data_IF_929676539693
#
_entry.id   IF_929676539693
#
_cell.length_a   1.000
_cell.length_b   1.000
_cell.length_c   1.000
_cell.angle_alpha   90.00
_cell.angle_beta   90.00
_cell.angle_gamma   90.00
#
_symmetry.space_group_name_H-M   'P 1'
#
loop_
_entity.id
_entity.type
_entity.pdbx_description
1 polymer ?
#
# COMPACT_ATOMS: atom_id res chain seq x y z
N UNK A 1 23.46 4.07 22.75
CA UNK A 1 24.07 4.37 21.36
C UNK A 1 24.83 3.39 20.41
N UNK A 2 25.74 3.04 20.85
CA UNK A 2 26.60 2.03 20.70
C UNK A 2 25.90 0.55 20.20
N UNK A 3 25.22 0.04 21.19
CA UNK A 3 24.36 -1.11 21.46
C UNK A 3 23.81 -1.01 19.77
N UNK A 4 22.57 -0.26 19.98
CA UNK A 4 21.52 0.02 18.67
C UNK A 4 22.12 0.09 17.36
N UNK A 5 23.41 0.90 16.96
CA UNK A 5 24.15 0.73 16.06
C UNK A 5 24.41 -1.00 15.69
N UNK A 6 25.54 -1.15 16.74
CA UNK A 6 26.57 -2.63 16.81
C UNK A 6 25.11 -3.60 16.41
N UNK A 7 23.53 -3.19 17.30
CA UNK A 7 22.15 -4.44 16.62
C UNK A 7 22.23 -4.18 14.91
N UNK A 8 22.09 -2.56 14.83
CA UNK A 8 21.72 -2.60 13.46
C UNK A 8 22.75 -2.88 12.13
N UNK A 9 23.89 -2.67 12.48
CA UNK A 9 25.17 -3.83 12.03
C UNK A 9 25.06 -5.02 11.52
N UNK A 10 24.69 -5.93 12.77
CA UNK A 10 24.17 -7.29 12.44
C UNK A 10 22.62 -7.32 11.87
N UNK A 11 22.11 -6.86 12.03
CA UNK A 11 20.79 -6.57 10.84
C UNK A 11 20.63 -6.65 9.42
N UNK A 12 22.44 -5.48 9.07
CA UNK A 12 22.30 -5.55 7.67
C UNK A 12 21.49 -4.37 7.22
N UNK A 13 20.65 -3.19 8.02
CA UNK A 13 20.25 -2.10 7.92
C UNK A 13 20.73 -1.06 6.99
N UNK A 14 22.00 -0.87 6.71
CA UNK A 14 22.67 0.10 5.59
C UNK A 14 23.20 1.26 6.74
N UNK A 15 23.20 2.52 6.04
CA UNK A 15 23.50 3.92 6.80
C UNK A 15 22.50 4.13 7.67
N UNK A 16 21.37 4.13 7.33
CA UNK A 16 20.03 4.33 8.22
C UNK A 16 19.68 3.15 9.40
N UNK A 17 20.55 2.38 9.84
CA UNK A 17 21.13 1.61 11.00
C UNK A 17 22.20 2.17 11.36
N UNK A 18 22.98 3.08 11.25
CA UNK A 18 23.74 3.87 11.64
C UNK A 18 24.07 5.28 12.45
N UNK A 19 22.97 5.41 12.00
CA UNK A 19 22.97 6.81 12.52
C UNK A 19 22.31 6.79 13.88
N UNK A 20 22.05 5.98 14.56
CA UNK A 20 21.75 5.29 15.83
C UNK A 20 20.00 5.53 16.10
N UNK A 21 20.06 6.30 17.76
CA UNK A 21 18.99 6.14 17.84
C UNK A 21 18.52 7.99 17.64
N UNK A 22 17.80 8.63 16.91
CA UNK A 22 17.49 9.43 16.84
C UNK A 22 16.49 10.85 17.66
N UNK A 23 16.70 12.23 17.70
CA UNK A 23 16.11 12.70 18.98
C UNK A 23 14.91 13.03 18.88
N UNK A 24 14.28 12.88 17.28
CA UNK A 24 12.62 12.55 17.59
C UNK A 24 12.77 11.72 16.36
N UNK A 25 11.28 10.84 16.62
CA UNK A 25 10.45 9.79 15.26
C UNK A 25 9.43 9.85 15.31
N UNK A 26 8.81 10.24 13.86
CA UNK A 26 7.53 10.59 14.26
C UNK A 26 6.81 11.50 15.25
N UNK A 27 5.95 10.68 15.98
CA UNK A 27 5.59 11.57 16.81
C UNK A 27 6.22 11.28 18.77
N UNK A 28 7.93 10.54 18.26
CA UNK A 28 8.17 9.99 19.64
C UNK A 28 9.53 10.78 19.89
N UNK A 29 9.64 12.21 20.83
CA UNK A 29 10.77 12.92 21.61
C UNK A 29 11.29 11.69 22.31
N UNK A 30 12.96 12.22 22.18
CA UNK A 30 13.66 11.96 23.43
C UNK A 30 14.83 13.04 23.71
N UNK A 31 13.85 13.95 25.22
CA UNK A 31 14.75 15.00 25.22
C UNK A 31 16.26 14.78 25.92
N UNK A 32 16.38 13.50 26.32
CA UNK A 32 17.72 13.36 27.50
C UNK A 32 18.67 12.38 26.64
N UNK A 33 18.66 12.55 25.36
CA UNK A 33 19.44 11.40 24.54
C UNK A 33 20.57 12.02 24.40
N UNK A 34 21.10 13.63 24.69
CA UNK A 34 22.29 13.75 24.70
C UNK A 34 23.13 13.73 25.87
N UNK A 35 22.58 13.13 26.69
CA UNK A 35 23.40 13.25 28.10
C UNK A 35 23.61 11.36 28.29
N UNK A 36 24.88 11.02 29.27
CA UNK A 36 25.03 9.84 29.68
C UNK A 36 24.49 9.41 30.69
N UNK A 37 24.80 7.88 30.81
CA UNK A 37 24.61 7.54 32.12
C UNK A 37 24.85 7.71 33.41
N UNK A 38 26.19 8.19 33.26
CA UNK A 38 26.85 8.65 34.39
C UNK A 38 26.20 10.34 35.01
N UNK A 39 26.12 11.02 33.73
CA UNK A 39 25.89 12.07 33.96
C UNK A 39 24.15 12.32 34.41
N UNK A 40 23.40 11.23 34.07
CA UNK A 40 22.02 11.60 34.59
C UNK A 40 22.38 10.42 36.33
N UNK A 41 22.72 9.62 35.87
CA UNK A 41 23.18 9.15 37.59
C UNK A 41 23.95 10.44 38.55
N UNK A 42 24.61 11.16 37.96
CA UNK A 42 25.10 12.45 39.04
C UNK A 42 24.15 13.04 39.14
N UNK A 43 23.57 13.49 38.28
CA UNK A 43 21.89 14.93 38.50
C UNK A 43 21.30 13.69 39.27
N UNK A 44 21.14 12.82 39.32
CA UNK A 44 19.96 12.00 40.30
C UNK A 44 20.41 11.82 41.86
N UNK A 45 21.57 11.90 41.96
CA UNK A 45 22.46 12.07 43.15
C UNK A 45 22.50 13.23 44.08
N UNK A 46 22.88 13.99 42.95
CA UNK A 46 23.22 15.45 43.24
C UNK A 46 21.57 16.08 43.80
N UNK A 47 20.41 15.65 43.10
CA UNK A 47 19.26 15.90 43.38
C UNK A 47 18.09 15.36 44.50
N UNK A 48 18.86 14.75 44.95
CA UNK A 48 18.31 13.10 45.81
C UNK A 48 17.01 12.89 45.51
N UNK A 49 17.13 12.74 43.89
CA UNK A 49 15.79 11.75 43.39
C UNK A 49 16.03 9.94 43.62
N UNK A 50 14.48 9.67 44.58
CA UNK A 50 14.38 8.86 44.38
C UNK A 50 14.43 7.86 43.18
N UNK A 51 14.49 6.55 42.88
CA UNK A 51 14.10 5.80 41.52
C UNK A 51 14.38 4.56 42.12
N UNK A 52 13.55 3.98 40.84
CA UNK A 52 13.32 2.40 41.17
C UNK A 52 13.52 1.77 39.61
N UNK A 53 15.08 0.69 39.97
CA UNK A 53 15.10 0.38 38.63
C UNK A 53 14.16 -1.10 38.05
N UNK A 54 13.68 -0.56 36.84
CA UNK A 54 12.77 -1.78 36.96
C UNK A 54 13.29 -3.12 36.58
N UNK A 55 12.87 -4.26 36.67
CA UNK A 55 12.86 -5.33 36.69
C UNK A 55 13.12 -6.06 35.37
N UNK A 56 12.40 -5.50 34.23
CA UNK A 56 12.78 -5.42 32.45
C UNK A 56 14.23 -5.44 31.91
N UNK A 57 14.88 -4.87 33.40
CA UNK A 57 16.51 -4.60 32.84
C UNK A 57 17.02 -6.15 32.47
N UNK A 58 16.59 -6.50 33.94
CA UNK A 58 16.84 -8.27 33.47
C UNK A 58 16.96 -9.04 32.12
N UNK A 59 15.74 -8.53 31.64
CA UNK A 59 14.71 -9.20 30.43
C UNK A 59 14.75 -8.93 29.43
N UNK A 60 15.20 -7.71 29.00
CA UNK A 60 15.18 -7.64 27.25
C UNK A 60 16.39 -7.93 26.52
N UNK A 61 16.05 -8.76 25.70
CA UNK A 61 16.32 -9.21 24.44
C UNK A 61 17.73 -9.67 24.63
N UNK A 62 17.70 -11.15 24.61
CA UNK A 62 19.17 -12.00 24.44
C UNK A 62 20.01 -11.28 23.87
N UNK A 63 20.25 -10.91 22.87
CA UNK A 63 20.96 -9.89 21.51
C UNK A 63 21.37 -8.77 22.70
N UNK A 64 20.74 -8.09 22.83
CA UNK A 64 21.27 -6.49 23.32
C UNK A 64 22.21 -6.55 25.01
N UNK A 65 21.56 -7.84 25.49
CA UNK A 65 22.25 -8.45 26.97
C UNK A 65 23.83 -8.27 26.61
N UNK A 66 23.68 -9.60 25.11
CA UNK A 66 25.19 -10.27 24.19
C UNK A 66 25.86 -9.20 24.12
N UNK A 67 25.52 -7.98 23.70
CA UNK A 67 26.07 -7.10 23.37
C UNK A 67 27.11 -6.09 24.22
N UNK A 68 25.91 -5.92 25.40
CA UNK A 68 26.19 -4.99 26.51
C UNK A 68 27.78 -5.90 27.05
N UNK A 69 27.28 -7.16 27.49
CA UNK A 69 28.03 -8.25 28.25
C UNK A 69 29.72 -8.33 27.82
N UNK A 70 29.39 -8.92 26.67
CA UNK A 70 30.18 -9.65 25.64
C UNK A 70 31.23 -8.78 24.74
N UNK A 71 30.40 -8.46 23.96
CA UNK A 71 30.90 -7.43 23.03
C UNK A 71 31.75 -6.01 23.00
N UNK A 72 30.95 -4.97 23.77
CA UNK A 72 31.61 -3.74 24.22
C UNK A 72 32.39 -4.06 25.27
N UNK A 73 32.61 -4.66 25.79
CA UNK A 73 34.00 -4.84 26.83
C UNK A 73 35.05 -5.15 25.97
N UNK A 74 34.77 -6.21 24.94
CA UNK A 74 36.47 -6.50 24.41
C UNK A 74 36.47 -5.63 22.98
N UNK A 75 35.69 -4.85 22.71
CA UNK A 75 36.02 -3.40 21.86
C UNK A 75 36.30 -2.14 22.57
N UNK A 76 36.19 -2.06 23.51
CA UNK A 76 37.10 -1.67 24.45
C UNK A 76 38.61 -1.46 24.89
N UNK A 77 38.65 -3.01 25.12
CA UNK A 77 40.30 -3.28 25.12
C UNK A 77 40.12 -3.11 24.31
N UNK A 78 40.38 -3.60 22.78
CA UNK A 78 40.75 -2.58 21.42
C UNK A 78 40.95 -1.13 21.50
N UNK A 79 40.01 -0.71 21.74
CA UNK A 79 40.01 1.30 22.03
C UNK A 79 39.12 1.52 23.43
N UNK A 80 40.09 1.83 23.98
CA UNK A 80 39.84 2.44 24.78
C UNK A 80 39.03 4.20 25.15
N UNK A 81 38.97 4.57 24.15
CA UNK A 81 38.21 5.82 23.76
C UNK A 81 36.87 5.39 22.57
N UNK A 82 36.53 4.22 23.03
CA UNK A 82 35.31 3.40 22.10
C UNK A 82 33.75 4.63 22.34
N UNK A 83 33.48 4.75 23.40
CA UNK A 83 32.61 5.81 23.36
C UNK A 83 32.66 7.05 22.32
N UNK A 84 33.88 7.64 22.66
CA UNK A 84 34.10 9.38 21.95
C UNK A 84 33.77 8.49 20.39
N UNK A 85 34.73 7.64 19.87
CA UNK A 85 34.83 7.43 18.43
C UNK A 85 33.24 6.80 17.97
N UNK A 86 32.51 6.40 18.73
CA UNK A 86 31.13 5.93 18.12
C UNK A 86 30.13 7.38 18.31
N UNK A 87 30.64 8.07 19.21
CA UNK A 87 29.74 9.31 19.20
C UNK A 87 30.33 10.25 17.71
N UNK A 88 31.57 10.23 17.25
CA UNK A 88 32.23 10.91 16.18
C UNK A 88 31.79 10.08 14.95
N UNK A 89 31.48 8.59 15.04
CA UNK A 89 31.05 7.96 13.55
C UNK A 89 29.86 8.38 13.58
N UNK A 90 29.23 8.16 14.67
CA UNK A 90 27.37 8.69 14.44
C UNK A 90 26.97 9.80 14.08
N UNK A 91 27.45 10.60 14.08
CA UNK A 91 27.83 12.18 14.16
C UNK A 91 27.82 12.27 12.04
N UNK A 92 29.07 11.61 11.52
CA UNK A 92 29.50 11.19 10.46
C UNK A 92 28.22 10.58 9.37
N UNK A 93 27.76 9.64 10.20
CA UNK A 93 27.04 9.24 9.62
C UNK A 93 25.33 9.58 9.29
N UNK A 94 25.02 10.18 10.24
CA UNK A 94 23.63 11.30 10.42
C UNK A 94 24.24 12.62 9.06
N UNK A 95 25.04 13.27 9.07
CA UNK A 95 25.41 14.10 8.11
C UNK A 95 25.40 13.25 6.33
N UNK A 96 26.14 12.06 6.76
CA UNK A 96 25.69 11.25 5.20
C UNK A 96 24.61 11.06 4.55
N UNK A 97 23.75 10.20 5.78
CA UNK A 97 22.77 10.18 5.59
C UNK A 97 21.82 11.14 5.34
N UNK A 98 22.07 12.81 5.98
CA UNK A 98 21.78 14.05 5.08
C UNK A 98 21.56 14.50 3.55
N UNK A 99 22.75 13.95 3.28
CA UNK A 99 23.37 14.34 1.74
C UNK A 99 22.60 13.51 0.70
N UNK A 100 22.34 11.89 1.34
CA UNK A 100 21.93 10.98 0.91
C UNK A 100 20.33 11.32 0.59
N UNK A 101 20.08 12.13 1.56
CA UNK A 101 18.37 12.24 1.46
C UNK A 101 18.42 13.21 0.49
N UNK A 102 18.97 14.26 0.32
CA UNK A 102 18.77 15.35 -0.37
C UNK A 102 18.71 14.74 -2.17
N UNK A 103 19.69 13.81 -1.80
CA UNK A 103 20.22 13.70 -3.52
C UNK A 103 18.86 12.27 -3.71
N UNK A 104 18.04 12.31 -3.06
CA UNK A 104 17.52 10.86 -3.33
C UNK A 104 15.39 11.79 -3.21
N UNK A 105 15.41 12.74 -2.96
CA UNK A 105 14.76 14.27 -2.77
C UNK A 105 14.84 14.67 -4.20
N UNK A 106 15.95 14.98 -4.81
CA UNK A 106 16.00 16.01 -5.64
C UNK A 106 15.75 14.65 -7.34
N UNK A 107 16.63 13.54 -6.95
CA UNK A 107 15.78 12.25 -7.99
C UNK A 107 14.54 12.34 -7.51
N UNK A 108 13.67 12.30 -6.98
CA UNK A 108 11.89 11.83 -6.55
C UNK A 108 11.30 13.64 -7.33
N UNK A 109 11.80 14.40 -7.27
CA UNK A 109 10.98 15.91 -7.89
C UNK A 109 11.04 15.33 -9.26
N UNK A 110 12.32 14.75 -10.19
CA UNK A 110 12.66 14.66 -11.67
C UNK A 110 12.12 13.41 -12.15
N UNK A 111 11.76 12.51 -11.59
CA UNK A 111 11.71 10.89 -11.91
C UNK A 111 10.14 10.22 -10.92
N UNK A 112 9.66 10.85 -10.80
CA UNK A 112 8.42 10.66 -9.48
C UNK A 112 7.52 11.55 -10.02
N UNK A 113 6.41 11.07 -10.05
CA UNK A 113 5.12 11.88 -9.97
C UNK A 113 4.17 10.67 -9.39
N UNK A 114 3.49 11.76 -8.26
CA UNK A 114 2.34 11.08 -7.46
C UNK A 114 1.22 12.36 -7.32
N UNK A 115 0.13 11.40 -7.64
CA UNK A 115 -1.27 11.87 -8.09
C UNK A 115 -1.95 11.25 -7.15
N UNK A 116 -2.98 12.07 -6.48
CA UNK A 116 -4.32 11.52 -5.33
C UNK A 116 -4.33 9.74 -4.83
N UNK A 117 -3.07 9.44 -4.41
CA UNK A 117 -2.94 7.82 -3.62
C UNK A 117 -2.07 7.44 -4.71
N UNK A 118 -1.53 7.63 -6.15
CA UNK A 118 -0.57 6.43 -6.90
C UNK A 118 0.04 7.56 -6.71
N UNK A 119 1.50 6.57 -6.33
CA UNK A 119 3.03 7.10 -6.93
C UNK A 119 3.33 6.51 -7.75
N UNK A 120 4.34 7.14 -8.77
CA UNK A 120 4.90 6.47 -9.99
C UNK A 120 6.25 6.70 -10.37
N UNK A 121 6.99 5.83 -10.43
CA UNK A 121 8.50 6.03 -11.17
C UNK A 121 8.84 5.97 -12.36
N UNK A 122 9.53 7.25 -13.21
CA UNK A 122 9.71 6.64 -14.25
C UNK A 122 11.08 5.86 -14.47
N UNK A 123 10.85 4.67 -15.60
CA UNK A 123 12.36 3.82 -15.65
C UNK A 123 13.00 4.68 -16.31
N UNK A 124 12.64 5.25 -17.57
CA UNK A 124 13.72 5.77 -18.65
C UNK A 124 14.81 6.83 -17.38
N UNK A 125 13.98 7.70 -16.45
CA UNK A 125 14.82 7.99 -15.53
C UNK A 125 15.26 7.38 -14.57
N UNK A 126 15.23 6.45 -14.20
CA UNK A 126 15.62 5.52 -13.50
C UNK A 126 16.91 4.62 -13.78
N UNK A 127 16.85 4.55 -14.87
CA UNK A 127 18.03 3.53 -15.61
C UNK A 127 19.21 4.79 -15.46
N UNK A 128 18.91 6.41 -15.73
CA UNK A 128 19.84 7.01 -15.38
C UNK A 128 20.56 7.40 -14.16
N UNK A 129 19.92 7.03 -12.77
CA UNK A 129 20.65 7.49 -12.16
C UNK A 129 21.70 6.26 -11.58
N UNK A 130 22.58 7.08 -10.28
CA UNK A 130 24.03 5.85 -10.11
C UNK A 130 23.88 5.89 -8.63
N UNK A 131 24.07 5.36 -7.68
CA UNK A 131 23.80 4.32 -7.96
C UNK A 131 22.40 3.60 -7.78
N UNK A 132 22.08 3.05 -8.77
CA UNK A 132 20.84 2.49 -9.23
C UNK A 132 20.06 1.68 -7.97
N UNK A 133 21.07 0.42 -7.33
CA UNK A 133 20.51 0.01 -6.01
C UNK A 133 20.08 0.65 -5.59
N UNK A 134 20.90 1.28 -4.93
CA UNK A 134 20.81 2.51 -3.36
C UNK A 134 19.47 3.80 -3.48
N UNK A 135 19.64 3.74 -4.94
CA UNK A 135 18.30 4.98 -4.81
C UNK A 135 17.33 4.68 -4.88
N UNK A 136 17.12 3.66 -5.86
CA UNK A 136 15.39 2.88 -6.32
C UNK A 136 15.45 2.64 -4.38
N UNK A 137 16.29 1.85 -3.81
CA UNK A 137 16.01 1.16 -2.46
C UNK A 137 14.92 2.36 -1.60
N UNK A 138 16.65 3.86 -1.56
CA UNK A 138 15.83 5.12 -0.70
C UNK A 138 14.71 5.34 -1.36
N UNK A 139 14.09 5.19 -2.62
CA UNK A 139 13.36 6.34 -3.09
C UNK A 139 11.20 5.34 -2.86
N UNK A 140 12.22 4.21 -2.59
CA UNK A 140 10.67 2.64 -2.28
C UNK A 140 10.41 2.18 -0.87
N UNK A 141 12.14 2.97 0.33
CA UNK A 141 11.87 2.60 1.58
C UNK A 141 10.74 3.35 2.33
N UNK A 142 9.91 4.67 2.14
CA UNK A 142 8.60 4.88 2.46
C UNK A 142 7.10 3.86 2.16
N UNK A 143 7.62 2.74 1.15
CA UNK A 143 6.21 1.64 0.82
C UNK A 143 6.77 0.53 1.53
N UNK A 144 8.06 0.24 2.46
CA UNK A 144 8.25 -0.59 3.05
C UNK A 144 8.74 -2.22 1.99
N UNK A 145 9.35 -1.93 1.23
CA UNK A 145 10.34 -2.70 0.18
C UNK A 145 11.37 -3.04 0.26
N UNK A 146 11.77 -4.63 0.69
CA UNK A 146 12.71 -4.76 1.35
C UNK A 146 13.98 -5.03 0.14
N UNK A 147 14.94 -4.43 0.58
CA UNK A 147 16.29 -4.80 -0.49
C UNK A 147 16.29 -5.87 -1.34
N UNK A 148 15.97 -7.12 -0.81
CA UNK A 148 15.64 -8.29 -2.05
C UNK A 148 14.35 -7.84 -2.83
N UNK A 149 13.42 -7.75 -2.40
CA UNK A 149 11.94 -7.12 -3.52
C UNK A 149 12.61 -6.34 -4.67
N UNK A 150 13.28 -5.16 -4.00
CA UNK A 150 14.14 -3.94 -4.68
C UNK A 150 14.84 -4.21 -6.03
N UNK A 151 16.08 -5.55 -5.54
CA UNK A 151 16.84 -5.76 -6.49
C UNK A 151 15.95 -6.82 -7.39
N UNK A 152 14.94 -7.61 -7.50
CA UNK A 152 13.77 -8.69 -7.74
C UNK A 152 13.53 -6.85 -8.95
N UNK A 153 12.88 -5.76 -8.49
CA UNK A 153 12.44 -4.85 -9.22
C UNK A 153 13.23 -4.82 -10.42
N UNK A 154 14.57 -4.21 -10.25
CA UNK A 154 15.76 -3.67 -10.90
C UNK A 154 15.94 -4.49 -11.85
N UNK A 155 16.08 -6.10 -11.91
CA UNK A 155 16.42 -7.40 -12.30
C UNK A 155 15.29 -7.61 -13.51
N UNK A 156 14.27 -6.72 -13.40
CA UNK A 156 12.81 -6.68 -14.57
C UNK A 156 12.22 -5.96 -15.00
N UNK A 157 12.73 -4.33 -14.46
CA UNK A 157 12.68 -2.63 -15.81
C UNK A 157 12.53 -3.34 -17.03
N UNK A 158 13.46 -4.27 -17.32
CA UNK A 158 13.39 -4.35 -19.01
C UNK A 158 12.47 -5.48 -19.68
N UNK A 159 11.85 -6.65 -18.44
CA UNK A 159 10.93 -7.24 -18.50
C UNK A 159 9.56 -7.19 -18.73
N UNK A 160 8.88 -8.30 -18.98
CA UNK A 160 7.36 -8.01 -19.39
C UNK A 160 6.49 -7.20 -18.88
N UNK A 161 6.29 -6.81 -19.34
CA UNK A 161 4.72 -5.53 -18.60
C UNK A 161 3.53 -6.06 -17.52
N UNK A 162 3.09 -5.82 -16.77
CA UNK A 162 2.22 -6.13 -15.98
C UNK A 162 2.69 -6.44 -14.51
N UNK A 163 4.54 -7.30 -14.33
CA UNK A 163 4.93 -8.22 -13.16
C UNK A 163 4.98 -7.06 -12.18
N UNK A 164 4.33 -7.77 -11.04
CA UNK A 164 4.18 -6.94 -9.15
C UNK A 164 4.63 -7.54 -8.82
N UNK A 165 5.86 -6.40 -8.01
CA UNK A 165 6.17 -7.10 -6.44
C UNK A 165 5.06 -6.50 -5.36
N UNK A 166 5.63 -7.24 -4.31
CA UNK A 166 5.04 -6.98 -2.54
C UNK A 166 5.81 -6.65 -1.66
N UNK A 167 5.14 -5.37 -0.72
CA UNK A 167 5.54 -5.44 0.39
C UNK A 167 4.58 -5.72 0.91
N UNK A 168 4.46 -5.71 2.61
CA UNK A 168 3.61 -5.84 3.58
C UNK A 168 2.50 -4.50 3.68
N UNK A 169 3.14 -3.88 2.63
CA UNK A 169 1.65 -2.50 2.56
C UNK A 169 1.18 -1.98 1.12
N UNK A 170 2.10 -2.42 0.50
CA UNK A 170 2.32 -1.75 -1.17
C UNK A 170 2.76 -2.89 -1.97
N UNK A 171 2.17 -2.35 -3.34
CA UNK A 171 2.43 -3.35 -4.28
C UNK A 171 3.08 -2.25 -5.23
N UNK A 172 4.31 -2.66 -6.39
CA UNK A 172 4.83 -2.13 -7.50
C UNK A 172 4.55 -2.88 -8.47
N UNK A 173 4.10 -2.60 -9.62
CA UNK A 173 3.60 -2.74 -10.91
C UNK A 173 4.81 -2.52 -11.98
N UNK A 174 5.64 -3.06 -12.69
CA UNK A 174 5.74 -2.42 -14.15
C UNK A 174 4.85 -2.46 -14.94
N UNK A 175 4.69 -0.80 -15.70
CA UNK A 175 3.69 -0.60 -16.61
C UNK A 175 4.04 0.35 -17.11
N UNK A 176 4.54 -0.31 -18.69
CA UNK A 176 5.52 0.32 -19.79
C UNK A 176 6.68 1.23 -19.55
N UNK A 177 6.41 2.29 -19.14
CA UNK A 177 8.18 2.85 -18.75
C UNK A 177 8.07 3.20 -17.57
N UNK A 178 6.94 2.94 -16.53
CA UNK A 178 6.58 3.68 -15.45
C UNK A 178 6.69 2.01 -14.53
N UNK A 179 6.79 2.78 -12.97
CA UNK A 179 6.66 1.69 -11.86
C UNK A 179 5.57 2.34 -11.25
N UNK A 180 4.29 2.05 -11.06
CA UNK A 180 3.03 2.17 -10.55
C UNK A 180 3.34 1.76 -9.11
N UNK A 181 3.43 2.49 -7.79
CA UNK A 181 3.45 1.80 -6.70
C UNK A 181 1.78 2.77 -6.06
N UNK A 182 1.16 1.33 -5.64
CA UNK A 182 -0.33 1.12 -4.83
C UNK A 182 -0.35 0.62 -3.49
N UNK A 183 -0.91 1.31 -2.98
CA UNK A 183 -1.11 0.21 -1.06
C UNK A 183 -1.85 -1.11 -1.75
N UNK A 184 -1.48 -1.90 -0.79
CA UNK A 184 -1.87 -3.16 -0.71
C UNK A 184 -2.96 -2.67 0.21
N UNK A 185 -4.10 -2.83 0.22
CA UNK A 185 -5.50 -2.55 1.13
C UNK A 185 -5.59 -3.86 1.34
N UNK A 186 -5.62 -4.31 2.29
CA UNK A 186 -6.42 -6.15 2.94
C UNK A 186 -8.02 -5.79 2.42
N UNK A 187 -7.85 -6.55 1.06
CA UNK A 187 -9.37 -7.24 0.58
C UNK A 187 -9.95 -7.79 0.77
N UNK A 188 -9.85 -8.17 2.06
CA UNK A 188 -11.06 -9.22 2.53
C UNK A 188 -12.15 -9.16 1.01
N UNK A 189 -12.44 -10.38 0.46
CA UNK A 189 -13.68 -10.35 -0.37
C UNK A 189 -14.51 -9.72 0.30
N UNK A 190 -14.93 -8.14 0.41
CA UNK A 190 -16.34 -7.67 0.86
C UNK A 190 -17.67 -8.26 0.53
N UNK A 191 -17.79 -9.15 -0.03
CA UNK A 191 -19.37 -9.08 0.13
C UNK A 191 -20.38 -8.46 0.80
N UNK A 192 -20.78 -7.47 -0.10
CA UNK A 192 -21.65 -6.63 0.45
C UNK A 192 -23.45 -7.26 -0.01
N UNK A 193 -24.10 -7.59 1.04
CA UNK A 193 -25.47 -7.95 1.02
C UNK A 193 -26.22 -6.75 0.05
N UNK A 194 -27.04 -7.03 -0.09
CA UNK A 194 -28.22 -5.87 -0.82
C UNK A 194 -29.55 -6.50 -0.46
N UNK A 195 -30.31 -5.83 0.70
CA UNK A 195 -32.03 -6.40 0.36
C UNK A 195 -32.55 -5.87 -0.40
N UNK A 196 -34.24 -5.93 -0.70
CA UNK A 196 -34.76 -5.75 -1.55
C UNK A 196 -35.61 -4.29 -0.96
N UNK A 197 -35.78 -3.60 0.15
CA UNK A 197 -35.70 -2.70 1.32
C UNK A 197 -34.67 -1.62 1.02
N UNK A 198 -33.41 -2.08 0.67
CA UNK A 198 -32.42 -0.93 -0.03
C UNK A 198 -32.48 -0.17 -0.79
N UNK A 199 -32.06 1.33 -1.29
CA UNK A 199 -32.21 2.09 -2.01
C UNK A 199 -30.72 2.37 -2.78
N UNK A 200 -29.63 2.14 -1.79
CA UNK A 200 -28.03 2.56 -1.94
C UNK A 200 -27.70 1.80 -1.39
N UNK A 201 -26.37 0.50 -2.14
CA UNK A 201 -25.29 0.01 -1.35
C UNK A 201 -24.02 0.69 -1.50
N UNK A 202 -23.25 1.06 -0.43
CA UNK A 202 -22.18 0.77 -0.39
C UNK A 202 -20.82 0.14 -0.38
N UNK A 203 -19.66 0.09 -1.10
CA UNK A 203 -19.18 -1.32 -1.78
C UNK A 203 -17.73 -0.97 -1.73
N UNK A 204 -16.80 -0.87 -0.26
CA UNK A 204 -15.78 0.53 -0.34
C UNK A 204 -16.10 2.06 -0.62
N UNK A 205 -15.07 2.39 -2.14
CA UNK A 205 -15.37 3.81 -1.76
C UNK A 205 -16.65 3.79 -3.35
N UNK A 206 -17.32 2.67 -3.79
CA UNK A 206 -17.84 2.87 -5.01
C UNK A 206 -19.41 2.83 -4.13
N UNK A 207 -20.51 3.66 -4.28
CA UNK A 207 -21.89 4.02 -4.02
C UNK A 207 -22.91 3.44 -5.39
N UNK A 208 -23.21 2.19 -4.99
CA UNK A 208 -24.09 1.82 -5.99
C UNK A 208 -25.37 2.36 -5.62
N UNK A 209 -26.18 2.57 -6.22
CA UNK A 209 -27.63 3.12 -6.46
C UNK A 209 -29.29 2.62 -7.14
N UNK A 210 -30.18 2.00 -6.46
CA UNK A 210 -30.94 0.95 -6.91
C UNK A 210 -32.21 2.09 -7.12
N UNK A 211 -33.32 2.58 -8.56
CA UNK A 211 -34.09 3.62 -8.46
C UNK A 211 -34.98 2.68 -9.63
N UNK A 212 -36.64 1.94 -9.42
CA UNK A 212 -36.94 1.03 -9.45
C UNK A 212 -38.11 2.66 -10.18
N UNK A 213 -38.77 2.30 -11.33
CA UNK A 213 -39.33 2.86 -11.86
C UNK A 213 -40.75 1.76 -12.75
N UNK A 214 -41.90 2.41 -13.39
CA UNK A 214 -42.96 1.79 -14.47
C UNK A 214 -42.64 2.12 -15.85
N UNK A 215 -41.94 3.59 -16.04
CA UNK A 215 -41.30 3.77 -17.25
C UNK A 215 -40.52 4.01 -17.83
N UNK A 216 -40.44 3.27 -18.80
CA UNK A 216 -38.76 2.94 -19.78
C UNK A 216 -38.20 4.46 -19.92
N UNK A 217 -36.77 4.51 -19.61
CA UNK A 217 -36.19 5.81 -19.82
C UNK A 217 -36.36 6.42 -21.17
N UNK A 218 -36.48 7.19 -21.40
CA UNK A 218 -35.82 7.98 -22.60
C UNK A 218 -34.65 8.19 -23.95
N UNK A 219 -33.74 7.47 -22.55
CA UNK A 219 -32.55 7.78 -23.19
C UNK A 219 -31.44 6.33 -22.37
N UNK A 220 -30.87 5.59 -22.74
CA UNK A 220 -29.80 4.61 -22.33
C UNK A 220 -28.67 5.40 -21.63
N UNK A 221 -27.97 5.23 -21.00
CA UNK A 221 -27.20 5.16 -20.12
C UNK A 221 -26.09 3.79 -20.49
N UNK A 222 -24.82 4.03 -21.26
CA UNK A 222 -23.81 3.01 -21.41
C UNK A 222 -23.54 2.66 -20.25
N UNK A 223 -23.21 3.18 -19.11
CA UNK A 223 -22.46 3.13 -17.60
C UNK A 223 -23.18 2.76 -16.21
N UNK A 224 -24.79 3.17 -17.08
CA UNK A 224 -25.94 2.23 -16.17
C UNK A 224 -26.18 0.83 -16.52
N UNK A 225 -26.92 0.31 -15.69
CA UNK A 225 -27.91 -1.10 -15.86
C UNK A 225 -29.22 -0.62 -15.75
N UNK A 226 -30.11 -1.03 -16.94
CA UNK A 226 -31.55 -1.23 -16.54
C UNK A 226 -32.41 -2.88 -16.67
N UNK A 227 -32.31 -3.27 -15.81
CA UNK A 227 -32.66 -4.42 -15.16
C UNK A 227 -34.49 -4.60 -15.76
N UNK A 228 -34.64 -5.46 -15.82
CA UNK A 228 -35.85 -6.18 -16.05
C UNK A 228 -36.15 -6.51 -14.44
N UNK A 229 -37.15 -5.90 -13.15
CA UNK A 229 -37.05 -6.26 -12.15
C UNK A 229 -37.66 -7.29 -11.41
N UNK A 230 -38.35 -7.92 -12.37
CA UNK A 230 -39.33 -9.47 -12.34
C UNK A 230 -38.21 -9.80 -12.53
N UNK A 231 -36.94 -10.33 -12.77
CA UNK A 231 -35.90 -11.47 -13.06
C UNK A 231 -34.51 -11.06 -11.45
N UNK A 232 -35.14 -10.20 -11.17
CA UNK A 232 -34.21 -10.26 -10.01
C UNK A 232 -34.55 -10.77 -8.60
N UNK A 233 -33.08 -11.67 -7.74
CA UNK A 233 -33.70 -12.56 -6.90
C UNK A 233 -32.67 -11.67 -6.03
N UNK A 234 -33.19 -11.14 -4.71
CA UNK A 234 -32.85 -10.99 -3.97
C UNK A 234 -32.38 -11.79 -2.85
N UNK A 235 -31.27 -11.88 -1.63
CA UNK A 235 -30.37 -10.19 -1.51
C UNK A 235 -29.41 -10.76 -2.76
N UNK A 236 -29.38 -9.56 -3.34
CA UNK A 236 -28.07 -8.65 -4.44
C UNK A 236 -27.30 -8.81 -3.69
N UNK A 237 -25.88 -9.12 -4.56
CA UNK A 237 -24.51 -9.29 -4.00
C UNK A 237 -23.87 -8.28 -4.70
N UNK A 238 -23.16 -7.36 -4.10
CA UNK A 238 -21.66 -6.69 -4.44
C UNK A 238 -20.58 -7.00 -4.25
N UNK A 239 -19.53 -7.35 -5.13
CA UNK A 239 -18.57 -8.11 -4.90
C UNK A 239 -17.61 -7.61 -5.87
N UNK A 240 -16.38 -7.92 -5.80
CA UNK A 240 -14.80 -7.27 -7.06
C UNK A 240 -15.31 -8.58 -7.69
N UNK A 241 -14.86 -8.49 -8.83
CA UNK A 241 -14.59 -9.24 -9.85
C UNK A 241 -13.42 -10.51 -9.37
N UNK A 242 -13.67 -11.51 -9.54
CA UNK A 242 -12.75 -13.10 -9.33
C UNK A 242 -12.49 -13.65 -11.01
N UNK A 243 -10.99 -14.74 -10.65
CA UNK A 243 -10.81 -14.79 -11.60
C UNK A 243 -11.67 -16.33 -11.91
N UNK A 244 -12.16 -16.11 -13.46
CA UNK A 244 -12.85 -16.79 -13.96
C UNK A 244 -14.19 -16.57 -14.17
N UNK A 245 -14.79 -15.54 -13.52
CA UNK A 245 -15.88 -14.87 -13.97
C UNK A 245 -16.48 -14.57 -15.25
N UNK A 246 -17.58 -15.28 -15.67
CA UNK A 246 -18.38 -14.83 -16.97
C UNK A 246 -19.40 -14.51 -16.97
N UNK A 247 -19.88 -13.64 -17.77
CA UNK A 247 -21.11 -13.66 -18.17
C UNK A 247 -21.60 -13.05 -19.58
N UNK A 248 -23.11 -12.93 -19.80
CA UNK A 248 -23.29 -12.74 -21.23
C UNK A 248 -23.44 -11.34 -21.31
N UNK A 249 -22.49 -10.32 -22.00
CA UNK A 249 -22.45 -8.64 -22.21
C UNK A 249 -24.03 -8.57 -22.95
N UNK A 250 -24.35 -7.43 -22.83
CA UNK A 250 -25.59 -6.92 -23.36
C UNK A 250 -25.16 -6.78 -25.14
N UNK A 251 -25.85 -7.36 -25.64
CA UNK A 251 -26.02 -7.14 -27.40
C UNK A 251 -24.92 -8.47 -27.91
N UNK A 252 -24.56 -9.31 -26.77
CA UNK A 252 -23.78 -10.82 -27.20
C UNK A 252 -24.47 -12.15 -26.70
N UNK A 253 -24.50 -12.56 -27.73
CA UNK A 253 -25.22 -14.24 -27.48
C UNK A 253 -24.38 -15.47 -26.43
N UNK A 254 -23.25 -14.91 -26.91
CA UNK A 254 -22.31 -16.15 -25.43
C UNK A 254 -21.59 -15.25 -24.29
N UNK A 255 -21.23 -16.23 -23.77
CA UNK A 255 -20.21 -15.79 -22.81
C UNK A 255 -19.43 -15.19 -22.83
N UNK A 256 -19.02 -14.23 -21.88
CA UNK A 256 -17.37 -13.69 -22.21
C UNK A 256 -16.85 -13.86 -20.84
N UNK A 257 -15.66 -13.73 -20.35
CA UNK A 257 -15.19 -13.34 -19.43
C UNK A 257 -14.70 -11.91 -19.21
N UNK A 258 -14.78 -12.06 -17.79
CA UNK A 258 -14.50 -10.33 -17.23
C UNK A 258 -13.37 -10.20 -17.54
N UNK A 259 -12.51 -10.99 -16.74
CA UNK A 259 -10.67 -10.32 -17.62
C UNK A 259 -10.56 -9.82 -19.07
N UNK A 260 -11.58 -10.46 -19.95
CA UNK A 260 -11.59 -10.18 -21.41
C UNK A 260 -12.18 -8.98 -21.93
N UNK A 261 -13.18 -8.97 -20.89
CA UNK A 261 -14.20 -7.36 -20.50
C UNK A 261 -13.49 -6.33 -20.74
N UNK A 262 -12.35 -6.75 -19.39
CA UNK A 262 -11.83 -5.43 -18.95
C UNK A 262 -10.36 -5.23 -19.98
N UNK A 263 -9.90 -6.23 -20.50
CA UNK A 263 -8.86 -5.81 -21.84
C UNK A 263 -9.47 -4.86 -22.79
N UNK A 264 -10.23 -5.55 -23.37
CA UNK A 264 -11.29 -4.74 -24.74
C UNK A 264 -11.59 -3.58 -23.98
N UNK A 265 -11.72 -3.12 -22.71
CA UNK A 265 -12.29 -1.71 -22.64
C UNK A 265 -11.07 -0.74 -21.39
N UNK A 266 -9.79 -1.75 -21.83
CA UNK A 266 -8.48 -0.95 -21.97
C UNK A 266 -8.64 -0.19 -19.99
N UNK A 267 -9.18 -1.47 -19.26
CA UNK A 267 -9.08 -0.81 -17.84
C UNK A 267 -7.93 -1.39 -17.45
N UNK A 268 -6.91 -0.32 -16.14
CA UNK A 268 -6.10 -0.79 -15.94
C UNK A 268 -6.33 -1.72 -14.71
N UNK A 269 -5.35 -2.35 -14.44
CA UNK A 269 -5.00 -3.42 -13.13
C UNK A 269 -5.59 -3.13 -12.19
N UNK A 270 -5.58 -1.80 -11.48
CA UNK A 270 -5.45 -1.31 -9.95
C UNK A 270 -7.39 -0.93 -10.24
N UNK A 271 -7.42 -0.79 -11.12
CA UNK A 271 -8.97 -0.29 -11.61
C UNK A 271 -9.97 -1.55 -11.38
N UNK A 272 -9.73 -2.25 -12.25
CA UNK A 272 -10.15 -3.81 -11.89
C UNK A 272 -10.78 -4.34 -10.84
N UNK A 273 -9.58 -3.83 -9.69
CA UNK A 273 -9.92 -4.34 -8.24
C UNK A 273 -11.05 -3.70 -7.84
N UNK A 274 -11.17 -2.83 -8.20
CA UNK A 274 -12.46 -1.39 -7.58
C UNK A 274 -13.77 -1.71 -8.14
N UNK A 275 -13.64 -2.10 -9.09
CA UNK A 275 -15.11 -2.25 -10.12
C UNK A 275 -16.08 -3.09 -9.58
N UNK A 276 -17.42 -2.54 -8.70
CA UNK A 276 -18.28 -3.39 -8.28
C UNK A 276 -18.98 -3.86 -9.05
N UNK A 277 -18.79 -5.78 -8.92
CA UNK A 277 -19.61 -6.48 -10.07
C UNK A 277 -21.01 -6.75 -9.03
N UNK A 278 -22.58 -6.38 -9.81
CA UNK A 278 -23.25 -6.60 -8.96
C UNK A 278 -24.05 -8.59 -9.44
N UNK A 279 -24.10 -9.03 -8.38
CA UNK A 279 -24.76 -10.15 -8.41
C UNK A 279 -25.86 -11.08 -7.95
N UNK A 280 -26.68 -11.75 -9.03
CA UNK A 280 -28.25 -11.77 -8.07
C UNK A 280 -28.18 -12.51 -7.65
N UNK A 281 -29.16 -12.86 -6.84
CA UNK A 281 -29.38 -14.05 -6.06
C UNK A 281 -28.73 -15.64 -6.17
N UNK A 282 -29.58 -15.86 -7.89
CA UNK A 282 -28.77 -16.75 -8.42
C UNK A 282 -27.61 -17.21 -8.41
N UNK A 283 -26.61 -16.46 -8.22
CA UNK A 283 -25.03 -16.40 -8.32
C UNK A 283 -24.56 -16.06 -9.60
N UNK A 284 -25.58 -15.15 -10.25
CA UNK A 284 -25.82 -15.05 -12.13
C UNK A 284 -24.66 -13.46 -11.22
N UNK A 285 -23.77 -12.78 -12.88
CA UNK A 285 -23.45 -11.71 -13.20
C UNK A 285 -24.59 -10.44 -13.81
N UNK A 286 -25.30 -9.81 -13.09
CA UNK A 286 -26.03 -8.84 -14.00
C UNK A 286 -25.45 -7.57 -14.25
N UNK A 287 -24.87 -6.82 -13.82
CA UNK A 287 -23.83 -5.39 -13.73
C UNK A 287 -22.28 -5.92 -13.45
N UNK A 288 -21.53 -5.17 -14.47
CA UNK A 288 -20.24 -4.97 -14.32
C UNK A 288 -20.07 -3.47 -14.21
N UNK A 289 -19.92 -2.77 -13.06
CA UNK A 289 -20.45 -1.74 -12.52
C UNK A 289 -19.62 -0.52 -13.54
N UNK A 290 -20.40 0.68 -13.85
CA UNK A 290 -20.15 1.43 -15.22
C UNK A 290 -19.90 0.98 -16.25
N UNK A 291 -19.34 -0.08 -16.44
CA UNK A 291 -18.94 -0.56 -17.57
C UNK A 291 -19.56 -1.66 -18.78
N UNK A 292 -20.80 -2.69 -18.19
CA UNK A 292 -21.89 -3.44 -18.98
C UNK A 292 -22.78 -4.47 -18.44
N UNK A 293 -23.91 -3.99 -18.44
CA UNK A 293 -24.93 -5.13 -18.13
C UNK A 293 -25.23 -6.67 -18.96
N UNK A 294 -25.32 -7.40 -18.04
CA UNK A 294 -26.12 -8.77 -18.97
C UNK A 294 -26.82 -8.80 -19.79
N UNK A 295 -26.57 -9.38 -20.53
CA UNK A 295 -27.72 -9.85 -21.99
C UNK A 295 -29.07 -9.97 -21.06
N UNK A 296 -28.86 -10.89 -20.58
CA UNK A 296 -29.93 -12.15 -19.98
C UNK A 296 -31.35 -11.53 -18.99
N UNK A 297 -30.76 -10.68 -18.34
CA UNK A 297 -31.46 -9.33 -17.84
C UNK A 297 -31.91 -7.94 -18.11
N UNK A 298 -31.75 -8.47 -19.67
CA UNK A 298 -32.43 -6.74 -20.08
C UNK A 298 -33.85 -6.79 -20.27
N UNK A 299 -34.08 -5.08 -20.19
CA UNK A 299 -35.38 -4.85 -20.85
C UNK A 299 -36.06 -5.27 -21.99
N UNK A 300 -37.14 -5.39 -21.58
CA UNK A 300 -38.13 -5.97 -23.05
C UNK A 300 -39.36 -5.06 -23.21
N UNK A 301 -40.71 -5.34 -23.95
CA UNK A 301 -41.49 -4.18 -24.24
C UNK A 301 -42.55 -4.88 -23.28
N UNK A 302 -42.50 -5.90 -22.68
CA UNK A 302 -43.74 -6.43 -22.18
C UNK A 302 -43.03 -6.11 -20.66
N UNK A 303 -41.76 -5.41 -19.88
CA UNK A 303 -41.19 -5.24 -18.91
C UNK A 303 -42.32 -4.18 -18.29
N UNK A 304 -42.33 -4.83 -16.33
CA UNK A 304 -43.51 -3.73 -15.97
C UNK A 304 -42.64 -2.14 -15.18
N UNK A 305 -41.63 -2.91 -14.54
CA UNK A 305 -40.77 -2.11 -13.62
C UNK A 305 -39.49 -2.83 -13.85
N UNK A 306 -38.87 -1.05 -14.44
CA UNK A 306 -37.05 -1.19 -14.39
C UNK A 306 -36.63 -0.95 -13.43
N UNK A 307 -36.24 -1.66 -12.90
CA UNK A 307 -34.97 -1.39 -11.82
C UNK A 307 -33.19 -1.37 -12.41
N UNK A 308 -33.20 0.28 -12.17
CA UNK A 308 -31.70 1.16 -12.92
C UNK A 308 -30.84 1.31 -12.08
N UNK A 309 -29.74 0.75 -11.97
CA UNK A 309 -28.45 0.76 -11.51
C UNK A 309 -27.55 1.91 -11.88
N UNK A 310 -26.67 2.52 -10.95
CA UNK A 310 -25.99 4.11 -10.70
C UNK A 310 -24.63 3.65 -10.12
N UNK A 311 -23.88 3.47 -10.83
CA UNK A 311 -22.17 3.52 -9.95
C UNK A 311 -22.27 5.13 -9.65
N UNK A 312 -22.19 5.39 -8.52
CA UNK A 312 -22.03 6.73 -7.96
C UNK A 312 -20.60 6.95 -7.55
N UNK A 313 -19.13 7.59 -7.63
CA UNK A 313 -18.29 7.85 -7.13
C UNK A 313 -18.76 8.67 -5.50
N UNK A 314 -18.62 8.55 -4.59
CA UNK A 314 -18.68 8.85 -3.30
C UNK A 314 -18.25 10.42 -2.83
N UNK A 315 -17.44 11.26 -3.94
CA UNK A 315 -16.97 12.04 -4.71
C UNK A 315 -17.76 12.64 -5.59
N UNK A 316 -18.69 12.84 -5.86
CA UNK A 316 -19.11 13.57 -6.68
C UNK A 316 -19.74 14.70 -5.98
N UNK A 317 -19.19 16.37 -6.64
CA UNK A 317 -20.05 17.73 -6.16
C UNK A 317 -19.07 18.19 -5.03
#
# INVERSE_FOLDING_TARGET
AIETVLINLVRGTGISGLHGILPLTGVFIRPILFLTAEEISTVTEQLELAYVEDSSNLSSNYTRNKIRLQVIPQLREINPSLEQTFKENIARFTETEQVLQQVVDSIRKNICTENKGSFSISIPGLLLVSPIKLLTFELLRPYDFSAKVVQEIIDSLTKQTGTSFYSPTHRATIDRDTILVTAISELTDSITLWHSNEHIVVHRESMVVMTVTGQLPWQFDPEMAYIDHEKLIFPLIVRNWQQGDTFIPLGMTHQKKLSDLFIDNKVPLPMKETIPILINGNSEIIWVGGIRQDERYKVAASTKKVAIFELKNQHGE
#
